data_IF_489183010991
#
_entry.id   IF_489183010991
#
_cell.length_a   1.000
_cell.length_b   1.000
_cell.length_c   1.000
_cell.angle_alpha   90.00
_cell.angle_beta   90.00
_cell.angle_gamma   90.00
#
_symmetry.space_group_name_H-M   'P 1'
#
loop_
_entity.id
_entity.type
_entity.pdbx_description
1 polymer ?
#
# COMPACT_ATOMS: atom_id res chain seq x y z
N UNK A 1 -11.43 8.63 -0.62
CA UNK A 1 -12.16 7.19 -1.34
C UNK A 1 -12.95 7.65 -2.42
N UNK A 2 -13.32 6.48 -3.21
CA UNK A 2 -13.50 7.14 -4.59
C UNK A 2 -14.10 8.25 -5.11
N UNK A 3 -13.70 9.36 -5.65
CA UNK A 3 -14.15 10.96 -5.86
C UNK A 3 -14.59 11.05 -7.19
N UNK A 4 -15.70 9.76 -7.11
CA UNK A 4 -16.51 10.28 -8.85
C UNK A 4 -17.23 8.99 -8.59
N UNK A 5 -18.49 8.72 -9.95
CA UNK A 5 -19.19 7.94 -9.97
C UNK A 5 -18.42 6.34 -10.47
N UNK A 6 -18.95 5.91 -9.57
CA UNK A 6 -18.32 3.92 -9.91
C UNK A 6 -19.28 2.91 -10.20
N UNK A 7 -18.91 3.29 -11.78
CA UNK A 7 -19.43 2.71 -13.14
C UNK A 7 -18.81 1.73 -13.23
N UNK A 8 -18.96 0.79 -13.32
CA UNK A 8 -18.19 -0.80 -13.66
C UNK A 8 -17.29 -1.93 -12.54
N UNK A 9 -16.59 -2.17 -12.85
CA UNK A 9 -15.96 -3.24 -12.26
C UNK A 9 -15.15 -2.67 -10.59
N UNK A 10 -15.62 -3.86 -9.66
CA UNK A 10 -15.31 -2.85 -8.28
C UNK A 10 -14.27 -3.97 -7.76
N UNK A 11 -13.50 -3.76 -6.85
CA UNK A 11 -12.94 -4.87 -6.07
C UNK A 11 -13.37 -4.55 -4.29
N UNK A 12 -14.27 -5.29 -4.13
CA UNK A 12 -14.46 -5.57 -2.80
C UNK A 12 -13.41 -6.46 -2.36
N UNK A 13 -12.95 -5.68 -0.80
CA UNK A 13 -12.19 -6.38 0.28
C UNK A 13 -12.66 -7.05 0.85
N UNK A 14 -12.30 -8.03 1.73
CA UNK A 14 -12.95 -9.51 2.48
C UNK A 14 -13.31 -8.13 3.71
N UNK A 15 -12.69 -6.83 4.06
CA UNK A 15 -13.12 -6.47 4.86
C UNK A 15 -15.05 -5.50 5.20
N UNK A 16 -14.94 -5.95 3.64
CA UNK A 16 -16.12 -4.92 3.30
C UNK A 16 -15.83 -3.53 2.56
N UNK A 17 -14.34 -2.75 2.58
CA UNK A 17 -14.39 -1.82 1.47
C UNK A 17 -14.32 -2.22 0.25
N UNK A 18 -15.40 -0.97 -0.36
CA UNK A 18 -15.08 -1.22 -1.69
C UNK A 18 -14.16 -0.22 -2.58
N UNK A 19 -12.93 -0.46 -3.70
CA UNK A 19 -12.63 0.12 -4.14
C UNK A 19 -13.09 0.18 -6.06
N UNK A 20 -13.00 1.53 -6.35
CA UNK A 20 -13.67 1.40 -8.11
C UNK A 20 -12.11 0.78 -8.69
N UNK A 21 -12.51 0.26 -10.04
CA UNK A 21 -11.35 -0.38 -11.10
C UNK A 21 -10.15 0.53 -10.72
N UNK A 22 -10.34 1.50 -11.04
CA UNK A 22 -8.89 2.72 -10.72
C UNK A 22 -8.47 2.89 -9.39
N UNK A 23 -9.20 3.03 -8.85
CA UNK A 23 -8.91 2.76 -7.00
C UNK A 23 -7.82 1.21 -7.03
N UNK A 24 -8.76 0.19 -7.33
CA UNK A 24 -7.86 -1.08 -7.24
C UNK A 24 -6.42 -1.12 -7.70
N UNK A 25 -6.66 -0.82 -9.28
CA UNK A 25 -5.16 -0.51 -9.72
C UNK A 25 -4.27 -0.03 -9.07
N UNK A 26 -4.68 1.20 -8.23
CA UNK A 26 -4.09 1.96 -8.24
C UNK A 26 -3.17 1.08 -6.86
N UNK A 27 -3.87 0.86 -5.73
CA UNK A 27 -3.53 0.39 -4.58
C UNK A 27 -2.92 -0.72 -4.95
N UNK A 28 -3.27 -1.83 -5.87
CA UNK A 28 -2.25 -2.77 -6.04
C UNK A 28 -0.96 -2.79 -6.39
N UNK A 29 -0.39 -1.34 -7.15
CA UNK A 29 0.31 -1.15 -8.21
C UNK A 29 1.33 -0.30 -6.92
N UNK A 30 0.87 0.40 -6.11
CA UNK A 30 1.49 1.29 -4.67
C UNK A 30 1.93 0.54 -3.74
N UNK A 31 1.23 0.13 -3.20
CA UNK A 31 1.15 -0.27 -1.71
C UNK A 31 0.48 -2.31 -1.57
N UNK A 32 -0.04 -2.67 -2.53
CA UNK A 32 -1.20 -3.48 -2.92
C UNK A 32 -1.24 -4.17 -1.49
N UNK A 33 -2.04 -3.33 -0.40
CA UNK A 33 -2.92 -3.28 0.80
C UNK A 33 -4.04 -2.22 1.21
N UNK A 34 -5.02 -2.97 1.48
CA UNK A 34 -6.35 -2.42 1.58
C UNK A 34 -5.90 -1.49 2.78
N UNK A 35 -6.14 0.17 2.77
CA UNK A 35 -6.59 1.07 3.37
C UNK A 35 -7.59 1.01 4.68
N UNK A 36 -8.23 0.35 4.70
CA UNK A 36 -9.58 -0.19 5.61
C UNK A 36 -9.22 -1.14 6.57
N UNK A 37 -8.63 -2.20 5.80
CA UNK A 37 -7.67 -3.30 7.12
C UNK A 37 -6.44 -3.94 6.92
N UNK A 38 -5.99 -2.87 6.64
CA UNK A 38 -4.08 -3.15 6.44
C UNK A 38 -4.00 -4.89 5.71
N UNK A 39 -4.96 -5.32 4.86
CA UNK A 39 -4.94 -6.65 4.50
C UNK A 39 -4.03 -6.53 2.96
N UNK A 40 -3.72 -6.98 2.48
CA UNK A 40 -3.36 -7.51 0.65
C UNK A 40 -4.15 -7.72 -0.04
N UNK A 41 -4.19 -7.00 -0.94
CA UNK A 41 -5.27 -6.74 -2.33
C UNK A 41 -4.62 -7.65 -2.66
N UNK A 42 -4.22 -8.02 -3.99
CA UNK A 42 -3.69 -9.36 -4.41
C UNK A 42 -2.62 -9.93 -3.61
N UNK A 43 -2.66 -11.26 -3.56
CA UNK A 43 -2.00 -12.12 -2.88
C UNK A 43 -1.27 -13.03 -3.89
N UNK A 44 -1.35 -12.39 -5.03
CA UNK A 44 0.49 -13.03 -6.31
C UNK A 44 1.06 -11.85 -6.31
N UNK A 45 0.87 -10.57 -6.28
CA UNK A 45 2.21 -9.69 -6.02
C UNK A 45 2.69 -9.77 -4.40
N UNK A 46 3.71 -9.08 -4.68
CA UNK A 46 4.19 -8.59 -3.35
C UNK A 46 3.69 -7.44 -2.47
N UNK A 47 3.79 -7.32 -1.66
CA UNK A 47 3.35 -6.16 -0.51
C UNK A 47 4.15 -5.21 -0.19
N UNK A 48 4.25 -4.13 -1.47
CA UNK A 48 5.37 -3.09 -1.12
C UNK A 48 4.91 -2.30 -0.45
N UNK A 49 5.37 -3.18 1.75
CA UNK A 49 5.89 -2.34 2.98
C UNK A 49 6.58 -1.68 2.58
N UNK A 50 6.15 -0.26 2.48
CA UNK A 50 7.30 0.80 2.90
C UNK A 50 7.92 0.22 4.12
N UNK A 51 8.76 -0.09 4.33
CA UNK A 51 9.51 -0.83 5.22
C UNK A 51 10.51 0.35 5.32
N UNK A 52 9.75 1.30 5.80
CA UNK A 52 11.29 1.62 7.02
C UNK A 52 12.18 2.37 6.50
N UNK A 53 12.44 2.64 4.99
CA UNK A 53 14.01 3.65 5.04
C UNK A 53 14.56 4.42 5.74
N UNK A 54 13.76 4.93 6.49
CA UNK A 54 14.28 5.51 7.61
C UNK A 54 15.32 5.46 8.76
N UNK A 55 15.27 3.82 8.66
CA UNK A 55 16.31 3.13 9.32
C UNK A 55 17.65 2.73 8.96
N UNK A 56 17.93 2.74 7.20
CA UNK A 56 19.34 2.61 7.14
C UNK A 56 20.28 3.78 7.17
N UNK A 57 19.52 5.07 7.43
CA UNK A 57 20.36 6.63 7.43
C UNK A 57 20.49 6.53 8.75
N UNK A 58 20.45 5.95 9.25
CA UNK A 58 21.18 5.92 10.97
C UNK A 58 22.56 4.78 11.33
N UNK A 59 22.94 4.14 10.47
CA UNK A 59 24.03 3.38 10.70
C UNK A 59 25.16 3.38 10.35
N UNK A 60 25.30 4.93 9.24
CA UNK A 60 26.63 5.58 8.46
C UNK A 60 27.05 6.69 9.36
N UNK A 61 26.45 6.99 10.72
CA UNK A 61 27.27 8.03 10.95
C UNK A 61 27.56 8.08 12.62
N UNK A 62 28.28 7.59 12.97
CA UNK A 62 28.70 7.69 14.57
C UNK A 62 30.39 6.22 14.77
N UNK A 63 30.86 7.06 15.44
CA UNK A 63 31.80 8.24 15.44
C UNK A 63 33.38 7.86 15.39
N UNK A 64 34.12 9.13 14.70
CA UNK A 64 35.53 8.81 14.98
C UNK A 64 36.37 10.32 15.56
N UNK A 65 36.21 10.37 17.07
CA UNK A 65 37.64 10.96 17.66
C UNK A 65 38.52 10.89 17.22
N UNK A 66 39.54 12.46 16.88
CA UNK A 66 40.72 12.27 17.22
C UNK A 66 40.45 14.01 17.13
#
# INVERSE_FOLDING_TARGET
VCRGEAFGFSYACKCGANYCENCARALTNLENVCWACETQIDYSKPVKQFKKEEERVKAEVKPKKK
#
